data_IF_741485445067
#
_entry.id   IF_741485445067
#
_cell.length_a   1.000
_cell.length_b   1.000
_cell.length_c   1.000
_cell.angle_alpha   90.00
_cell.angle_beta   90.00
_cell.angle_gamma   90.00
#
_symmetry.space_group_name_H-M   'P 1'
#
loop_
_entity.id
_entity.type
_entity.pdbx_description
1 polymer ?
#
# COMPACT_ATOMS: atom_id res chain seq x y z
N UNK A 1 17.87 23.65 -8.08
CA UNK A 1 15.99 23.60 -7.48
C UNK A 1 15.95 21.90 -7.88
N UNK A 2 15.36 21.01 -6.93
CA UNK A 2 15.20 19.61 -7.49
C UNK A 2 13.30 19.78 -8.40
N UNK A 3 13.37 19.48 -9.17
CA UNK A 3 11.96 19.66 -10.55
C UNK A 3 11.07 18.11 -9.84
N UNK A 4 10.29 18.53 -8.72
CA UNK A 4 9.46 18.03 -7.96
C UNK A 4 8.42 17.47 -8.84
N UNK A 5 7.88 16.27 -9.00
CA UNK A 5 7.13 15.51 -9.64
C UNK A 5 5.72 16.03 -9.11
N UNK A 6 4.99 16.88 -9.88
CA UNK A 6 3.25 17.03 -8.71
C UNK A 6 2.56 15.99 -9.03
N UNK A 7 2.12 14.90 -8.21
CA UNK A 7 1.52 14.05 -7.79
C UNK A 7 -0.08 13.97 -7.85
N UNK A 8 -0.47 15.07 -7.51
CA UNK A 8 -1.98 15.59 -7.42
C UNK A 8 -2.03 16.75 -7.32
N UNK A 9 -3.32 17.35 -7.27
CA UNK A 9 -3.61 18.93 -6.61
C UNK A 9 -4.97 18.29 -5.42
N UNK A 10 -4.98 19.31 -4.44
CA UNK A 10 -5.53 19.90 -3.47
C UNK A 10 -6.51 20.98 -3.51
N UNK A 11 -7.82 20.88 -3.62
CA UNK A 11 -8.71 21.43 -3.52
C UNK A 11 -9.48 21.48 -2.14
N UNK A 12 -10.25 22.74 -1.97
CA UNK A 12 -11.08 22.86 -0.45
C UNK A 12 -12.19 21.70 -0.27
N UNK A 13 -12.69 21.05 -0.98
CA UNK A 13 -13.52 19.75 -1.15
C UNK A 13 -12.84 18.74 -0.53
N UNK A 14 -11.24 18.52 -1.10
CA UNK A 14 -10.80 17.32 -0.02
C UNK A 14 -10.85 17.34 1.03
N UNK A 15 -10.47 18.55 1.48
CA UNK A 15 -10.07 18.84 3.18
C UNK A 15 -11.76 18.45 4.04
N UNK A 16 -13.18 18.91 4.02
CA UNK A 16 -14.52 18.27 3.86
C UNK A 16 -14.66 16.61 3.76
N UNK A 17 -14.10 16.07 3.22
CA UNK A 17 -14.03 14.62 2.69
C UNK A 17 -12.55 13.88 3.68
N UNK A 18 -11.62 14.35 4.30
CA UNK A 18 -10.43 14.16 5.29
C UNK A 18 -9.34 13.42 4.36
N UNK A 19 -9.36 13.82 2.81
CA UNK A 19 -8.44 13.55 1.57
C UNK A 19 -8.60 12.04 1.17
N UNK A 20 -10.10 12.40 0.54
CA UNK A 20 -10.41 10.77 0.58
C UNK A 20 -10.07 11.19 -1.54
N UNK A 21 -9.36 10.03 -1.24
CA UNK A 21 -8.84 10.13 -3.00
C UNK A 21 -7.67 10.37 -3.40
N UNK A 22 -6.98 11.58 -2.44
CA UNK A 22 -5.60 12.17 -2.54
C UNK A 22 -4.41 11.06 -2.21
N UNK A 23 -3.30 10.73 -2.94
CA UNK A 23 -2.48 10.41 -2.45
C UNK A 23 -1.06 10.69 -1.06
N UNK A 24 -1.23 9.96 0.06
CA UNK A 24 -1.23 10.95 1.46
C UNK A 24 -0.12 10.41 2.07
N UNK A 25 0.56 8.91 1.57
CA UNK A 25 1.99 8.85 1.86
C UNK A 25 2.25 7.31 1.23
N UNK A 26 3.26 6.34 1.62
CA UNK A 26 3.67 5.24 0.91
C UNK A 26 3.15 4.64 1.99
N UNK A 27 2.88 3.30 1.49
CA UNK A 27 2.45 1.71 2.46
C UNK A 27 3.75 0.78 2.01
N UNK A 28 4.84 0.35 2.34
CA UNK A 28 5.64 -0.63 1.48
C UNK A 28 4.70 -2.14 1.81
N UNK A 29 4.53 -2.29 3.18
CA UNK A 29 3.84 -3.39 3.60
C UNK A 29 2.60 -4.38 2.83
N UNK A 30 1.74 -3.27 2.20
CA UNK A 30 0.24 -3.77 1.74
C UNK A 30 0.05 -2.42 0.55
N UNK A 31 -0.74 -3.24 -0.39
CA UNK A 31 -1.42 -2.14 -1.59
C UNK A 31 -2.37 -2.89 -2.49
N UNK A 32 -3.08 -2.11 -2.94
CA UNK A 32 -5.04 -2.72 -3.44
C UNK A 32 -4.77 -2.72 -5.10
N UNK A 33 -4.96 -3.96 -5.69
CA UNK A 33 -5.56 -3.46 -6.87
C UNK A 33 -7.13 -3.67 -7.37
N UNK A 34 -7.29 -3.17 -8.24
CA UNK A 34 -8.76 -3.12 -9.13
C UNK A 34 -9.36 -4.94 -9.16
N UNK A 35 -8.10 -5.29 -9.69
CA UNK A 35 -9.00 -6.84 -10.04
C UNK A 35 -8.46 -7.61 -8.72
N UNK A 36 -7.20 -7.83 -8.35
CA UNK A 36 -7.01 -9.29 -6.91
C UNK A 36 -7.51 -8.64 -5.95
N UNK A 37 -7.35 -7.33 -5.65
CA UNK A 37 -8.15 -6.65 -4.26
C UNK A 37 -6.65 -6.23 -3.40
N UNK A 38 -6.95 -6.59 -2.19
CA UNK A 38 -5.19 -6.75 -1.25
C UNK A 38 -4.45 -7.26 -1.16
N UNK A 39 -3.49 -7.07 -1.28
CA UNK A 39 -1.48 -7.65 -1.48
C UNK A 39 -1.01 -7.18 0.06
N UNK A 40 -0.67 -8.42 0.46
CA UNK A 40 0.22 -7.98 1.90
C UNK A 40 1.67 -8.65 1.15
N UNK A 41 2.75 -7.88 1.57
CA UNK A 41 3.84 -8.01 1.17
C UNK A 41 4.22 -8.83 -0.17
N UNK A 42 3.06 -8.17 -0.94
CA UNK A 42 3.78 -8.71 -2.30
C UNK A 42 2.63 -9.74 -2.70
N UNK A 43 2.47 -10.66 -1.66
CA UNK A 43 1.64 -11.56 -1.81
C UNK A 43 -0.29 -11.42 -1.93
N UNK A 44 -0.97 -11.72 -2.71
CA UNK A 44 -2.31 -11.47 -2.75
C UNK A 44 -2.97 -12.36 -1.23
N UNK A 45 -4.09 -11.53 -0.92
CA UNK A 45 -4.73 -12.42 0.62
C UNK A 45 -4.89 -13.79 0.42
N UNK A 46 -5.38 -14.05 -0.92
CA UNK A 46 -6.12 -15.44 -1.37
C UNK A 46 -4.72 -16.38 -0.95
N UNK A 47 -3.64 -16.20 -1.15
CA UNK A 47 -2.57 -16.95 -1.14
C UNK A 47 -2.16 -17.37 0.24
N UNK A 48 -2.93 -16.20 1.45
CA UNK A 48 -2.15 -16.36 2.53
C UNK A 48 -2.94 -16.96 3.55
N UNK A 49 -4.25 -17.38 3.09
CA UNK A 49 -5.80 -17.83 4.54
C UNK A 49 -5.35 -18.89 4.88
N UNK A 50 -4.33 -19.95 4.44
CA UNK A 50 -4.03 -21.06 5.46
C UNK A 50 -2.79 -20.73 6.28
N UNK A 51 -2.22 -19.59 6.23
CA UNK A 51 -1.01 -19.03 7.13
C UNK A 51 -1.71 -18.82 8.65
N UNK A 52 -1.03 -19.18 9.62
CA UNK A 52 -0.90 -19.08 10.99
C UNK A 52 -0.51 -17.51 11.03
N UNK A 53 -1.26 -16.74 12.37
CA UNK A 53 -1.36 -15.30 12.18
C UNK A 53 0.26 -15.17 12.70
N UNK A 54 1.45 -15.84 12.99
CA UNK A 54 2.26 -15.87 13.52
C UNK A 54 3.10 -15.55 12.22
N UNK A 55 3.32 -16.66 11.38
CA UNK A 55 3.66 -16.54 9.74
C UNK A 55 3.32 -15.08 9.19
N UNK A 56 2.25 -14.57 9.44
CA UNK A 56 1.84 -13.08 8.61
C UNK A 56 2.86 -12.54 9.24
N UNK A 57 2.94 -12.22 10.83
CA UNK A 57 3.64 -11.38 11.47
C UNK A 57 5.40 -11.52 10.57
N UNK A 58 5.58 -12.35 10.07
CA UNK A 58 7.12 -13.05 9.70
C UNK A 58 7.22 -12.49 8.57
N UNK A 59 6.47 -12.11 7.76
CA UNK A 59 6.57 -11.86 6.51
C UNK A 59 6.27 -10.30 6.30
N UNK A 60 5.67 -9.85 7.09
CA UNK A 60 5.99 -8.39 7.53
C UNK A 60 7.55 -7.60 7.96
N UNK A 61 7.95 -8.50 8.82
CA UNK A 61 9.09 -8.34 9.33
C UNK A 61 10.00 -8.57 8.28
N UNK A 62 10.07 -9.43 7.48
CA UNK A 62 11.00 -9.77 6.32
C UNK A 62 11.34 -9.04 5.12
N UNK A 63 10.54 -8.01 4.86
CA UNK A 63 9.67 -7.52 3.73
C UNK A 63 10.67 -6.33 4.03
N UNK A 64 11.64 -6.24 4.72
CA UNK A 64 12.71 -5.71 4.74
C UNK A 64 13.66 -4.99 3.60
N UNK A 65 13.48 -5.83 1.93
CA UNK A 65 14.01 -6.01 1.49
C UNK A 65 12.96 -6.11 0.00
N UNK A 66 12.74 -4.84 -0.96
CA UNK A 66 11.31 -5.14 -1.95
C UNK A 66 11.39 -6.10 -2.77
N UNK A 67 9.90 -6.32 -2.55
CA UNK A 67 9.80 -7.52 -3.84
C UNK A 67 10.30 -6.87 -5.57
N UNK A 68 10.79 -7.75 -6.60
CA UNK A 68 11.33 -7.88 -7.37
C UNK A 68 9.95 -7.07 -8.07
N UNK A 69 10.39 -5.97 -9.28
CA UNK A 69 9.78 -5.46 -10.19
C UNK A 69 8.58 -6.32 -11.10
#
# INVERSE_FOLDING_TARGET
MTNEEILCEVTENHLNTGLRGIPVGTCKTSFVTPNEGVHYCGYPIRELVDFSPKNHLLLFKKDSNPAPN
#
